data_IF_038443813203
#
_entry.id   IF_038443813203
#
_cell.length_a   1.000
_cell.length_b   1.000
_cell.length_c   1.000
_cell.angle_alpha   90.00
_cell.angle_beta   90.00
_cell.angle_gamma   90.00
#
_symmetry.space_group_name_H-M   'P 1'
#
loop_
_entity.id
_entity.type
_entity.pdbx_description
1 polymer ?
#
# COMPACT_ATOMS: atom_id res chain seq x y z
N UNK A 1 5.02 -18.52 17.11
CA UNK A 1 4.37 -17.65 16.24
C UNK A 1 4.39 -17.73 14.78
N UNK A 2 3.42 -16.91 13.90
CA UNK A 2 3.85 -17.00 12.70
C UNK A 2 3.27 -15.49 12.14
N UNK A 3 3.72 -14.55 11.62
CA UNK A 3 3.72 -13.32 10.91
C UNK A 3 3.03 -14.08 9.59
N UNK A 4 1.64 -13.64 9.01
CA UNK A 4 0.95 -13.63 7.72
C UNK A 4 0.78 -12.70 7.08
N UNK A 5 1.04 -11.31 7.50
CA UNK A 5 0.93 -10.26 6.98
C UNK A 5 2.13 -8.93 8.15
N UNK A 6 2.88 -8.27 7.26
CA UNK A 6 3.30 -7.19 8.18
C UNK A 6 2.17 -6.33 8.74
N UNK A 7 2.66 -5.31 9.57
CA UNK A 7 1.70 -3.95 10.33
C UNK A 7 1.28 -2.90 8.78
N UNK A 8 2.75 -3.15 8.60
CA UNK A 8 3.03 -2.02 6.97
C UNK A 8 2.03 -2.31 5.99
N UNK A 9 2.19 -3.56 5.72
CA UNK A 9 0.99 -4.10 4.76
C UNK A 9 -0.43 -4.46 4.96
N UNK A 10 -0.82 -4.15 6.43
CA UNK A 10 -2.21 -3.78 6.56
C UNK A 10 -2.59 -2.52 6.56
N UNK A 11 -1.32 -1.49 6.47
CA UNK A 11 -2.05 -0.03 6.98
C UNK A 11 -2.05 0.25 5.45
N UNK A 12 -1.04 -0.21 4.61
CA UNK A 12 -1.01 0.09 3.40
C UNK A 12 -2.35 -0.30 2.39
N UNK A 13 -3.21 -1.77 2.55
CA UNK A 13 -4.06 -2.28 2.07
C UNK A 13 -5.51 -1.55 2.53
N UNK A 14 -5.40 -0.80 4.31
CA UNK A 14 -6.43 0.19 4.37
C UNK A 14 -6.43 1.60 3.66
N UNK A 15 -5.37 1.89 3.22
CA UNK A 15 -5.16 3.47 3.43
C UNK A 15 -5.41 3.37 1.26
N UNK A 16 -5.12 1.98 0.60
CA UNK A 16 -5.56 1.52 -0.77
C UNK A 16 -6.93 1.43 -0.84
N UNK A 17 -7.54 0.44 -0.01
CA UNK A 17 -8.68 0.33 0.78
C UNK A 17 -9.51 0.13 -0.91
N UNK A 18 -10.89 0.59 -1.01
CA UNK A 18 -11.42 0.29 -2.24
C UNK A 18 -11.50 1.51 -3.11
N UNK A 19 -10.37 1.80 -3.77
CA UNK A 19 -10.35 3.12 -4.65
C UNK A 19 -10.08 2.56 -5.93
N UNK A 20 -10.07 1.78 -6.00
CA UNK A 20 -10.95 1.02 -7.56
C UNK A 20 -12.56 1.05 -7.55
N UNK A 21 -12.72 0.74 -6.47
CA UNK A 21 -14.48 0.83 -6.37
C UNK A 21 -15.01 2.23 -6.79
N UNK A 22 -14.48 3.57 -5.45
CA UNK A 22 -14.47 4.82 -5.09
C UNK A 22 -14.00 5.33 -6.70
N UNK A 23 -13.07 5.17 -7.35
CA UNK A 23 -12.94 5.67 -8.95
C UNK A 23 -14.21 5.18 -9.64
N UNK A 24 -14.69 3.88 -9.58
CA UNK A 24 -15.42 3.61 -10.74
C UNK A 24 -16.85 4.07 -10.19
N UNK A 25 -17.47 4.21 -8.99
CA UNK A 25 -18.73 5.25 -8.69
C UNK A 25 -18.78 6.66 -8.64
N UNK A 26 -17.11 7.51 -8.77
CA UNK A 26 -16.84 8.24 -9.45
C UNK A 26 -17.23 9.17 -10.50
N UNK A 27 -16.87 8.02 -11.39
CA UNK A 27 -16.87 8.25 -13.04
C UNK A 27 -17.88 7.57 -13.61
N UNK A 28 -18.91 7.22 -12.33
CA UNK A 28 -20.81 6.55 -13.04
C UNK A 28 -21.21 8.17 -12.85
N UNK A 29 -20.50 8.60 -11.69
CA UNK A 29 -21.60 9.84 -10.67
C UNK A 29 -21.08 10.75 -12.51
N UNK A 30 -20.37 11.36 -12.64
CA UNK A 30 -19.46 11.82 -13.10
C UNK A 30 -20.65 11.82 -15.27
N UNK A 31 -20.74 10.58 -15.57
CA UNK A 31 -21.27 10.29 -16.41
C UNK A 31 -22.76 10.57 -16.20
N UNK A 32 -22.95 10.02 -15.44
CA UNK A 32 -24.49 10.67 -15.08
C UNK A 32 -25.08 12.20 -15.24
N UNK A 33 -23.79 13.12 -14.69
CA UNK A 33 -23.69 14.66 -14.80
C UNK A 33 -23.68 14.86 -16.58
N UNK A 34 -23.23 14.49 -17.56
CA UNK A 34 -22.46 14.31 -18.48
C UNK A 34 -23.76 14.16 -19.49
N UNK A 35 -24.49 13.25 -19.35
CA UNK A 35 -25.59 12.60 -20.20
C UNK A 35 -26.88 12.98 -19.45
N UNK A 36 -26.37 14.20 -18.48
CA UNK A 36 -28.07 14.71 -17.53
C UNK A 36 -29.02 14.50 -16.96
N UNK A 37 -28.57 13.36 -16.82
CA UNK A 37 -29.21 12.35 -15.54
C UNK A 37 -29.21 12.95 -14.51
N UNK A 38 -27.82 13.39 -13.69
CA UNK A 38 -27.59 13.67 -11.87
C UNK A 38 -27.64 15.68 -12.70
N UNK A 39 -28.29 16.39 -11.91
CA UNK A 39 -28.43 17.68 -11.60
C UNK A 39 -28.05 17.95 -10.34
N UNK A 40 -27.38 19.35 -10.21
CA UNK A 40 -27.04 19.86 -8.85
C UNK A 40 -28.65 19.66 -7.59
N UNK A 41 -27.89 19.18 -6.75
CA UNK A 41 -29.08 18.94 -5.66
C UNK A 41 -29.29 20.62 -4.98
N UNK A 42 -30.56 20.84 -4.44
CA UNK A 42 -30.38 21.84 -3.69
C UNK A 42 -30.03 22.11 -2.75
N UNK A 43 -29.58 20.71 -1.88
CA UNK A 43 -28.67 21.40 -0.66
C UNK A 43 -27.42 21.39 -0.49
N UNK A 44 -26.81 21.32 -2.04
CA UNK A 44 -25.33 21.73 -2.22
C UNK A 44 -25.44 23.09 -2.92
N UNK A 45 -25.00 23.80 -1.87
CA UNK A 45 -25.12 24.79 -1.39
C UNK A 45 -23.60 25.89 -1.96
N UNK A 46 -23.32 25.25 -2.78
CA UNK A 46 -22.17 26.01 -4.07
C UNK A 46 -22.93 26.36 -5.59
N UNK A 47 -22.64 27.32 -6.12
CA UNK A 47 -22.39 27.48 -7.63
C UNK A 47 -22.17 26.33 -8.58
N UNK A 48 -23.02 25.33 -9.22
CA UNK A 48 -22.42 24.81 -10.59
C UNK A 48 -23.53 25.09 -11.35
N UNK A 49 -22.83 25.82 -12.65
CA UNK A 49 -23.64 26.14 -13.84
C UNK A 49 -22.63 25.90 -14.49
N UNK A 50 -22.04 24.78 -15.29
CA UNK A 50 -21.32 24.51 -16.26
C UNK A 50 -21.73 24.87 -17.54
N UNK A 51 -21.31 25.69 -18.45
CA UNK A 51 -21.49 26.25 -19.94
C UNK A 51 -21.51 25.05 -20.81
N UNK A 52 -20.55 24.08 -20.17
CA UNK A 52 -20.46 22.60 -21.41
C UNK A 52 -20.37 21.27 -20.54
N UNK A 53 -21.38 20.39 -20.36
CA UNK A 53 -21.32 19.50 -19.39
C UNK A 53 -20.49 18.20 -19.98
N UNK A 54 -20.49 18.22 -21.47
CA UNK A 54 -19.38 17.43 -22.15
C UNK A 54 -17.70 17.71 -21.36
N UNK A 55 -17.66 18.50 -21.65
CA UNK A 55 -16.49 19.08 -21.81
C UNK A 55 -16.07 19.33 -19.86
N UNK A 56 -16.61 19.81 -19.24
CA UNK A 56 -16.97 19.32 -17.70
C UNK A 56 -16.47 17.89 -17.26
N UNK A 57 -17.55 17.01 -17.93
CA UNK A 57 -17.51 15.87 -17.30
C UNK A 57 -16.17 15.48 -17.84
N UNK A 58 -15.35 15.47 -19.17
CA UNK A 58 -14.22 14.86 -19.30
C UNK A 58 -13.11 15.45 -18.36
N UNK A 59 -13.08 16.66 -18.16
CA UNK A 59 -11.85 17.31 -16.61
C UNK A 59 -12.18 16.55 -15.76
N UNK A 60 -13.24 16.05 -15.45
CA UNK A 60 -13.63 15.50 -13.78
C UNK A 60 -13.69 13.94 -14.17
N UNK A 61 -13.55 13.64 -15.14
CA UNK A 61 -13.00 11.80 -15.21
C UNK A 61 -11.75 11.91 -15.05
N UNK A 62 -10.49 13.22 -15.96
CA UNK A 62 -9.22 13.38 -15.90
C UNK A 62 -8.46 13.53 -14.11
N UNK A 63 -9.64 14.46 -13.66
CA UNK A 63 -9.32 14.90 -12.11
C UNK A 63 -9.39 13.25 -11.28
N UNK A 64 -10.58 12.60 -11.18
CA UNK A 64 -10.47 11.64 -10.89
C UNK A 64 -9.50 10.34 -10.57
N UNK A 65 -9.45 10.36 -11.82
CA UNK A 65 -7.96 9.45 -12.39
C UNK A 65 -6.61 9.61 -11.61
N UNK A 66 -6.68 10.71 -11.70
CA UNK A 66 -5.04 11.59 -11.53
C UNK A 66 -5.22 11.33 -9.79
N UNK A 67 -6.06 11.56 -8.67
CA UNK A 67 -6.32 11.74 -7.90
C UNK A 67 -6.62 9.89 -7.30
N UNK A 68 -6.77 9.41 -7.85
CA UNK A 68 -6.92 7.84 -7.64
C UNK A 68 -5.62 7.63 -8.07
N UNK A 69 -4.70 7.67 -8.94
CA UNK A 69 -3.36 6.98 -9.15
C UNK A 69 -2.17 7.92 -8.08
N UNK A 70 -2.54 9.17 -7.66
CA UNK A 70 -1.63 9.46 -6.25
C UNK A 70 -1.76 9.34 -5.35
N UNK A 71 -3.19 8.95 -5.20
CA UNK A 71 -3.42 8.04 -4.02
C UNK A 71 -3.00 6.24 -3.56
N UNK A 72 -3.19 6.12 -4.54
CA UNK A 72 -2.79 4.50 -4.65
C UNK A 72 -1.55 4.70 -4.56
N UNK A 73 -0.37 5.25 -4.91
CA UNK A 73 1.15 5.65 -4.77
C UNK A 73 1.53 5.88 -3.86
N UNK A 74 0.78 7.01 -3.24
CA UNK A 74 0.85 7.70 -1.59
C UNK A 74 0.82 6.27 -0.70
N UNK A 75 0.10 4.97 -0.75
CA UNK A 75 -0.44 3.83 -0.27
C UNK A 75 0.80 3.03 -0.42
N UNK A 76 1.66 3.45 -1.79
CA UNK A 76 2.90 2.41 -2.06
C UNK A 76 3.63 3.00 -1.01
N UNK A 77 4.05 4.75 -1.23
CA UNK A 77 4.91 5.13 -0.36
C UNK A 77 4.46 5.00 1.38
N UNK A 78 3.63 4.85 1.52
CA UNK A 78 3.42 5.11 3.06
C UNK A 78 3.47 3.35 3.56
N UNK A 79 3.61 2.18 2.75
CA UNK A 79 4.16 0.94 2.83
C UNK A 79 5.93 1.18 3.05
N UNK A 80 6.37 1.51 2.02
CA UNK A 80 7.83 1.45 2.28
C UNK A 80 8.28 2.36 3.30
N UNK A 81 7.78 3.24 3.58
CA UNK A 81 8.08 4.40 4.71
C UNK A 81 8.23 3.57 6.10
N UNK A 82 7.02 2.89 6.15
CA UNK A 82 6.67 2.21 7.56
C UNK A 82 7.82 1.18 7.74
N UNK A 83 8.27 0.40 6.84
CA UNK A 83 9.47 -0.58 6.92
C UNK A 83 10.56 0.02 7.36
N UNK A 84 10.98 1.58 7.08
CA UNK A 84 12.32 2.20 8.00
C UNK A 84 11.98 1.95 9.47
N UNK A 85 11.09 1.22 9.57
CA UNK A 85 10.91 1.83 11.78
C UNK A 85 11.87 0.15 11.88
N UNK A 86 13.31 0.74 12.42
CA UNK A 86 14.00 -0.52 13.09
C UNK A 86 13.47 -1.41 14.03
N UNK A 87 13.14 -1.05 14.73
CA UNK A 87 12.41 -1.53 16.07
C UNK A 87 11.67 -2.07 15.73
N UNK A 88 10.86 -3.03 14.49
CA UNK A 88 9.80 -3.28 14.13
C UNK A 88 10.58 -3.94 13.20
N UNK A 89 10.97 -3.73 12.10
CA UNK A 89 11.47 -4.10 10.49
C UNK A 89 13.15 -4.33 11.21
N UNK A 90 13.65 -5.63 11.59
CA UNK A 90 14.95 -5.59 11.75
C UNK A 90 15.89 -6.03 10.19
N UNK A 91 15.65 -5.32 8.95
CA UNK A 91 16.24 -5.45 7.93
C UNK A 91 17.36 -5.97 7.45
N UNK A 92 18.05 -6.28 8.92
CA UNK A 92 19.97 -6.03 8.33
C UNK A 92 20.24 -7.61 8.12
N UNK A 93 19.58 -8.39 7.94
CA UNK A 93 19.73 -9.95 7.25
C UNK A 93 19.74 -9.89 5.36
N UNK A 94 19.40 -8.75 4.93
CA UNK A 94 18.87 -8.44 3.28
C UNK A 94 20.35 -8.34 2.77
N UNK A 95 20.33 -8.34 1.66
CA UNK A 95 21.70 -8.07 0.76
C UNK A 95 22.57 -6.49 0.95
N UNK A 96 21.56 -5.70 0.77
CA UNK A 96 22.36 -4.16 1.16
C UNK A 96 21.05 -3.48 1.89
N UNK A 97 21.93 -2.67 3.23
CA UNK A 97 21.23 -1.90 4.02
C UNK A 97 20.23 -0.60 3.22
N UNK A 98 19.28 -1.16 3.90
CA UNK A 98 18.03 -0.51 3.43
C UNK A 98 17.12 1.23 3.81
N UNK A 99 18.26 0.85 5.26
CA UNK A 99 17.63 2.04 6.24
C UNK A 99 17.51 3.72 5.91
N UNK A 100 18.76 4.06 5.16
CA UNK A 100 18.52 5.38 4.97
C UNK A 100 17.95 5.85 3.67
N UNK A 101 18.01 4.63 3.02
CA UNK A 101 16.50 4.47 1.38
C UNK A 101 15.13 4.75 1.93
N UNK A 102 14.85 4.35 2.63
CA UNK A 102 13.14 3.85 3.06
C UNK A 102 12.93 5.11 3.65
N UNK A 103 13.92 5.95 4.31
CA UNK A 103 13.81 7.38 4.96
C UNK A 103 13.70 8.49 3.91
N UNK A 104 14.21 8.71 2.20
CA UNK A 104 14.08 8.97 1.31
C UNK A 104 12.65 9.39 1.15
N UNK A 105 12.82 11.21 -0.13
CA UNK A 105 11.77 11.56 -0.02
C UNK A 105 11.04 10.77 -1.37
N UNK A 106 12.18 10.48 -2.35
CA UNK A 106 11.49 9.97 -3.29
C UNK A 106 11.24 8.52 -3.59
N UNK A 107 9.86 7.85 -3.84
CA UNK A 107 8.89 6.64 -4.13
C UNK A 107 10.35 5.79 -5.24
N UNK A 108 10.63 6.20 -5.72
CA UNK A 108 11.51 5.70 -6.74
C UNK A 108 12.75 5.16 -6.25
N UNK A 109 13.14 5.71 -5.72
CA UNK A 109 14.51 5.36 -4.61
C UNK A 109 14.12 4.56 -3.73
N UNK A 110 13.36 4.42 -2.97
CA UNK A 110 12.87 3.49 -1.74
C UNK A 110 12.50 2.15 -2.22
N UNK A 111 11.51 2.13 -3.51
CA UNK A 111 11.10 1.31 -4.07
C UNK A 111 12.13 0.14 -5.00
N UNK A 112 13.41 0.78 -5.53
CA UNK A 112 14.23 0.60 -6.06
C UNK A 112 15.31 -0.34 -5.24
N UNK A 113 15.67 0.26 -3.75
CA UNK A 113 16.36 0.02 -2.79
C UNK A 113 15.84 -1.47 -2.10
N UNK A 114 14.66 -1.18 -2.23
CA UNK A 114 13.99 -2.79 -1.58
C UNK A 114 13.90 -3.65 -2.23
N UNK A 115 13.48 -3.52 -3.97
CA UNK A 115 13.57 -4.40 -4.89
C UNK A 115 14.86 -4.33 -4.94
N UNK A 116 15.98 -4.37 -5.26
CA UNK A 116 17.30 -4.50 -5.17
C UNK A 116 17.78 -5.27 -4.11
N UNK A 117 17.71 -5.31 -2.62
CA UNK A 117 17.75 -5.68 -1.37
C UNK A 117 17.44 -6.96 -1.14
N UNK A 118 15.54 -7.50 -1.96
CA UNK A 118 15.41 -8.71 -1.75
C UNK A 118 15.46 -9.81 -3.20
N UNK A 119 16.06 -9.32 -3.68
CA UNK A 119 16.79 -9.02 -5.68
C UNK A 119 15.40 -9.72 -6.33
N UNK A 120 14.14 -9.21 -6.34
CA UNK A 120 12.82 -9.50 -6.48
C UNK A 120 12.96 -9.08 -8.13
N UNK A 121 12.58 -10.06 -8.92
CA UNK A 121 12.78 -10.23 -10.64
C UNK A 121 11.84 -9.27 -11.41
N UNK A 122 12.39 -9.02 -12.85
CA UNK A 122 11.35 -8.15 -13.49
C UNK A 122 10.12 -8.56 -13.73
N UNK A 123 9.05 -8.30 -13.22
CA UNK A 123 7.52 -8.65 -13.57
C UNK A 123 7.11 -7.26 -14.40
N UNK A 124 5.52 -8.01 -14.69
CA UNK A 124 4.62 -6.78 -14.82
C UNK A 124 4.26 -5.82 -14.02
N UNK A 125 4.01 -6.28 -12.74
CA UNK A 125 3.66 -5.54 -11.73
C UNK A 125 4.65 -4.45 -11.32
N UNK A 126 5.77 -4.86 -11.21
CA UNK A 126 6.72 -4.12 -11.13
C UNK A 126 7.17 -2.85 -12.26
N UNK A 127 6.93 -3.67 -12.79
CA UNK A 127 7.30 -2.46 -14.63
C UNK A 127 6.00 -1.96 -14.57
N UNK A 128 5.08 -1.80 -14.44
CA UNK A 128 3.66 -0.93 -14.21
C UNK A 128 3.84 -0.16 -12.86
N UNK A 129 4.30 -0.58 -11.92
CA UNK A 129 4.65 0.27 -10.77
C UNK A 129 5.82 1.10 -10.60
N UNK A 130 6.77 1.28 -11.52
CA UNK A 130 7.37 1.96 -12.36
C UNK A 130 6.72 2.95 -12.97
N UNK A 131 6.11 2.71 -14.23
CA UNK A 131 5.36 3.44 -15.34
C UNK A 131 4.37 4.45 -13.95
N UNK A 132 3.77 3.39 -13.45
CA UNK A 132 2.46 4.41 -12.46
C UNK A 132 3.51 5.94 -11.58
N UNK A 133 4.68 5.71 -11.10
CA UNK A 133 5.25 6.34 -9.96
C UNK A 133 5.98 7.48 -11.09
N UNK A 134 6.01 7.37 -12.42
CA UNK A 134 6.95 8.30 -13.19
C UNK A 134 5.54 8.89 -14.01
N UNK A 135 4.42 8.42 -14.38
CA UNK A 135 3.26 9.09 -14.84
C UNK A 135 2.55 9.96 -13.70
N UNK A 136 2.74 9.62 -12.36
CA UNK A 136 1.48 10.12 -11.11
C UNK A 136 2.71 11.53 -11.22
N UNK A 137 4.29 11.98 -11.33
CA UNK A 137 4.96 12.39 -11.12
C UNK A 137 4.77 13.76 -12.53
N UNK A 138 4.90 13.24 -13.40
CA UNK A 138 4.32 14.13 -14.90
C UNK A 138 2.84 14.72 -14.65
N UNK A 139 2.21 14.24 -13.74
CA UNK A 139 0.52 15.04 -13.67
C UNK A 139 1.11 15.47 -12.68
N UNK A 140 1.28 15.71 -11.54
CA UNK A 140 1.62 16.55 -10.47
C UNK A 140 2.40 17.57 -10.63
N UNK A 141 3.23 17.31 -10.96
CA UNK A 141 4.50 18.43 -11.05
C UNK A 141 4.70 19.15 -12.60
N UNK A 142 4.46 20.56 -12.78
CA UNK A 142 3.90 20.66 -13.76
C UNK A 142 5.37 20.77 -14.72
N UNK A 143 6.31 20.93 -14.41
CA UNK A 143 7.96 20.90 -15.53
C UNK A 143 8.23 19.25 -15.12
N UNK A 144 7.61 18.50 -14.85
CA UNK A 144 8.13 17.49 -14.90
C UNK A 144 8.22 16.62 -16.07
N UNK A 145 9.26 15.95 -16.74
CA UNK A 145 9.18 15.13 -18.01
C UNK A 145 10.11 13.87 -17.53
N UNK A 146 9.66 12.81 -16.72
CA UNK A 146 9.89 11.67 -16.15
C UNK A 146 10.05 10.67 -16.86
N UNK A 147 10.98 9.82 -17.41
CA UNK A 147 11.37 9.05 -18.21
C UNK A 147 10.75 7.75 -17.67
N UNK A 148 10.72 6.28 -17.97
CA UNK A 148 10.61 5.60 -17.81
C UNK A 148 11.86 4.59 -18.67
N UNK A 149 12.54 3.90 -17.45
CA UNK A 149 13.59 3.11 -17.74
C UNK A 149 13.40 2.09 -18.64
N UNK A 150 13.90 2.17 -19.79
CA UNK A 150 14.31 1.25 -21.09
C UNK A 150 14.03 -0.49 -20.65
N UNK A 151 14.09 -0.93 -19.60
CA UNK A 151 13.96 -2.00 -19.06
C UNK A 151 12.56 -2.40 -18.93
N UNK A 152 12.10 -1.37 -18.13
CA UNK A 152 10.83 -1.68 -18.02
C UNK A 152 9.62 -1.12 -18.98
N UNK A 153 9.64 -0.33 -19.79
CA UNK A 153 9.50 -0.03 -21.36
C UNK A 153 9.00 -0.92 -21.97
N UNK A 154 10.08 -2.22 -21.69
CA UNK A 154 10.08 -3.18 -23.28
C UNK A 154 9.68 -4.21 -22.45
N UNK A 155 9.52 -4.34 -21.09
CA UNK A 155 8.69 -5.55 -20.77
C UNK A 155 7.50 -4.80 -20.86
N UNK A 156 6.70 -4.11 -20.51
CA UNK A 156 5.86 -3.60 -20.50
C UNK A 156 5.08 -3.60 -22.34
N UNK A 157 6.16 -3.27 -23.48
CA UNK A 157 5.80 -3.40 -24.35
C UNK A 157 5.30 -4.92 -24.60
N UNK A 158 6.39 -5.89 -24.22
CA UNK A 158 6.62 -6.94 -25.24
C UNK A 158 5.33 -8.56 -24.10
N UNK A 159 5.11 -7.82 -23.23
CA UNK A 159 4.34 -8.67 -21.88
C UNK A 159 2.73 -8.30 -21.76
N UNK A 160 2.39 -6.97 -21.87
CA UNK A 160 1.20 -7.05 -21.53
C UNK A 160 0.55 -6.66 -23.27
N UNK A 161 -0.05 -7.85 -23.76
CA UNK A 161 -0.02 -8.09 -25.03
C UNK A 161 -1.80 -7.78 -25.03
N UNK A 162 -2.30 -7.23 -25.60
CA UNK A 162 -4.45 -6.95 -25.95
C UNK A 162 -4.12 -8.31 -26.89
N UNK A 163 -5.18 -9.07 -26.58
CA UNK A 163 -6.06 -9.99 -26.96
C UNK A 163 -7.25 -10.02 -26.51
N UNK A 164 -8.31 -10.20 -27.68
CA UNK A 164 -10.06 -9.84 -27.23
C UNK A 164 -10.03 -11.58 -26.28
N UNK A 165 -9.70 -12.21 -27.08
CA UNK A 165 -9.99 -13.90 -27.00
C UNK A 165 -9.54 -14.72 -26.10
N UNK A 166 -8.42 -13.69 -25.39
CA UNK A 166 -7.59 -14.23 -24.39
C UNK A 166 -7.07 -13.06 -23.26
N UNK A 167 -7.84 -12.10 -22.77
CA UNK A 167 -7.46 -11.10 -21.81
C UNK A 167 -6.69 -11.39 -21.19
N UNK A 168 -5.55 -10.14 -20.99
CA UNK A 168 -4.59 -10.44 -19.88
C UNK A 168 -5.05 -10.12 -18.48
N UNK A 169 -4.46 -10.33 -17.38
CA UNK A 169 -4.79 -10.12 -16.27
C UNK A 169 -5.02 -8.81 -16.02
N UNK A 170 -4.41 -7.89 -16.62
CA UNK A 170 -5.37 -6.34 -16.04
C UNK A 170 -6.66 -5.85 -16.84
N UNK A 171 -7.40 -6.41 -17.86
CA UNK A 171 -8.37 -6.59 -18.17
C UNK A 171 -8.37 -6.60 -19.92
N UNK A 172 -7.16 -7.30 -20.83
CA UNK A 172 -6.80 -6.83 -21.74
C UNK A 172 -6.06 -5.18 -22.58
N UNK A 173 -5.35 -4.74 -21.47
CA UNK A 173 -4.49 -3.63 -21.66
C UNK A 173 -3.62 -3.87 -22.51
N UNK A 174 -3.51 -2.98 -23.37
CA UNK A 174 -2.68 -2.79 -24.26
C UNK A 174 -1.06 -2.32 -24.13
N UNK A 175 -0.16 -2.78 -23.18
CA UNK A 175 1.16 -2.50 -22.85
C UNK A 175 1.90 -1.41 -23.73
N UNK A 176 1.95 -1.58 -25.27
CA UNK A 176 2.13 -0.51 -26.44
C UNK A 176 1.70 0.96 -26.40
N UNK A 177 -0.10 0.51 -26.27
CA UNK A 177 -1.26 1.83 -25.96
C UNK A 177 -0.74 2.54 -24.91
N UNK A 178 -0.27 2.08 -23.75
CA UNK A 178 -0.01 2.31 -22.62
C UNK A 178 1.38 3.20 -22.86
N UNK A 179 2.50 2.84 -23.23
CA UNK A 179 3.85 3.43 -23.30
C UNK A 179 3.21 4.41 -24.08
N UNK A 180 2.60 4.65 -25.51
CA UNK A 180 2.64 5.74 -26.18
C UNK A 180 1.69 6.68 -25.46
N UNK A 181 0.63 6.30 -24.97
CA UNK A 181 0.00 7.51 -24.02
C UNK A 181 0.85 8.30 -23.15
N UNK A 182 1.55 7.56 -22.82
CA UNK A 182 2.37 7.98 -21.48
C UNK A 182 3.51 9.05 -21.59
N UNK A 183 4.26 8.45 -23.44
CA UNK A 183 5.31 8.93 -23.81
C UNK A 183 4.85 10.68 -24.82
N UNK A 184 3.57 10.23 -25.03
CA UNK A 184 2.60 11.26 -25.87
C UNK A 184 2.27 12.43 -24.66
N UNK A 185 2.28 12.36 -23.58
CA UNK A 185 2.04 13.05 -22.46
C UNK A 185 0.55 12.82 -21.71
N UNK A 186 -0.05 12.06 -22.65
CA UNK A 186 -1.95 11.86 -22.41
C UNK A 186 -1.96 11.37 -21.00
N UNK A 187 -3.15 11.86 -20.24
CA UNK A 187 -3.74 11.63 -19.04
C UNK A 187 -3.65 9.83 -19.44
N UNK A 188 -3.71 9.42 -18.06
CA UNK A 188 -3.91 8.51 -18.01
C UNK A 188 -5.27 7.64 -18.24
N UNK A 189 -5.60 6.23 -19.08
CA UNK A 189 -7.04 5.79 -18.88
C UNK A 189 -7.78 5.24 -17.91
N UNK A 190 -9.02 5.19 -17.88
CA UNK A 190 -9.20 3.96 -16.53
C UNK A 190 -9.04 2.82 -16.77
N UNK A 191 -8.49 2.60 -17.21
CA UNK A 191 -8.04 1.02 -17.73
C UNK A 191 -6.54 0.88 -17.10
N UNK A 192 -5.70 1.66 -17.09
CA UNK A 192 -4.18 2.27 -17.23
C UNK A 192 -4.33 2.10 -15.56
N UNK A 193 -4.86 2.97 -14.69
CA UNK A 193 -5.38 3.69 -13.82
C UNK A 193 -5.72 2.26 -12.68
N UNK A 194 -6.91 2.00 -13.32
CA UNK A 194 -7.03 0.16 -12.56
C UNK A 194 -5.84 -0.46 -12.60
N UNK A 195 -5.39 -1.33 -13.68
CA UNK A 195 -4.42 -1.77 -13.65
C UNK A 195 -2.71 -1.28 -12.59
N UNK A 196 -2.74 0.21 -12.49
CA UNK A 196 -1.76 0.46 -11.68
C UNK A 196 -1.96 0.25 -10.10
N UNK A 197 -3.40 0.34 -9.67
CA UNK A 197 -4.04 0.02 -8.52
C UNK A 197 -3.78 -1.39 -8.40
N UNK A 198 -4.21 -2.02 -8.98
CA UNK A 198 -3.98 -3.77 -9.43
C UNK A 198 -2.77 -4.02 -8.67
N UNK A 199 -1.74 -3.86 -9.76
CA UNK A 199 -0.19 -3.61 -9.76
C UNK A 199 0.84 -3.59 -8.26
N UNK A 200 0.39 -2.52 -8.10
CA UNK A 200 0.67 -1.47 -6.73
C UNK A 200 0.25 -2.67 -5.68
N UNK A 201 -1.21 -2.98 -5.56
CA UNK A 201 -1.59 -4.09 -4.36
C UNK A 201 -0.70 -4.57 -4.43
N UNK A 202 -0.52 -5.86 -5.76
CA UNK A 202 0.32 -7.13 -5.63
C UNK A 202 1.50 -7.11 -5.73
N UNK A 203 1.90 -6.00 -6.00
CA UNK A 203 3.50 -5.69 -5.94
C UNK A 203 3.74 -5.72 -4.45
N UNK A 204 2.79 -4.84 -3.23
CA UNK A 204 2.95 -4.65 -1.94
C UNK A 204 3.17 -6.19 -1.08
N UNK A 205 1.48 -7.19 -2.02
CA UNK A 205 1.86 -8.31 -1.52
C UNK A 205 2.93 -9.33 -1.75
N UNK A 206 3.74 -9.01 -2.83
CA UNK A 206 4.68 -9.82 -3.13
C UNK A 206 6.11 -9.41 -2.35
N UNK A 207 6.42 -7.78 -2.25
CA UNK A 207 7.15 -7.57 -0.94
C UNK A 207 7.33 -8.20 -0.01
N UNK A 208 6.17 -7.66 0.88
CA UNK A 208 5.85 -8.35 2.24
C UNK A 208 5.97 -9.90 2.19
N UNK A 209 5.97 -10.79 1.55
CA UNK A 209 5.90 -11.97 1.59
C UNK A 209 7.87 -12.08 1.53
N UNK A 210 8.46 -10.93 0.83
CA UNK A 210 9.55 -10.95 1.04
C UNK A 210 10.55 -10.33 2.56
N UNK A 211 9.61 -10.24 2.43
CA UNK A 211 10.37 -9.54 4.01
C UNK A 211 9.38 -9.89 5.49
N UNK A 212 8.73 -10.55 5.18
CA UNK A 212 8.35 -11.49 6.26
C UNK A 212 9.13 -12.92 6.57
N UNK A 213 9.64 -13.25 5.18
CA UNK A 213 10.99 -14.28 4.85
C UNK A 213 11.93 -14.23 6.03
N UNK A 214 12.31 -12.70 5.64
CA UNK A 214 13.77 -11.80 6.84
C UNK A 214 13.26 -11.52 8.14
N UNK A 215 12.57 -11.59 8.72
CA UNK A 215 11.80 -11.63 10.09
C UNK A 215 12.32 -12.05 11.41
N UNK A 216 12.40 -12.31 12.09
CA UNK A 216 12.31 -13.25 13.45
C UNK A 216 11.14 -13.06 14.14
N UNK A 217 10.41 -13.44 13.90
CA UNK A 217 8.85 -13.79 14.54
C UNK A 217 8.76 -12.78 15.97
N UNK A 218 9.97 -13.33 17.04
CA UNK A 218 9.78 -12.85 18.42
C UNK A 218 10.80 -11.49 18.10
N UNK A 219 11.34 -10.91 17.45
CA UNK A 219 12.04 -9.63 17.38
C UNK A 219 10.59 -8.72 16.58
N UNK A 220 10.38 -9.09 15.88
CA UNK A 220 8.80 -8.17 14.90
C UNK A 220 7.71 -8.38 15.94
N UNK A 221 7.32 -9.15 16.71
CA UNK A 221 6.22 -8.88 17.89
C UNK A 221 7.15 -7.75 18.97
N UNK A 222 7.98 -8.09 19.55
CA UNK A 222 8.64 -7.61 20.64
C UNK A 222 8.75 -5.67 20.09
N UNK A 223 8.86 -5.31 18.56
CA UNK A 223 8.78 -4.02 18.04
C UNK A 223 7.75 -3.46 18.17
N UNK A 224 6.64 -4.40 17.79
CA UNK A 224 5.19 -4.30 17.87
C UNK A 224 4.35 -3.75 18.75
N UNK A 225 5.02 -4.67 19.90
CA UNK A 225 4.32 -4.10 21.29
C UNK A 225 4.89 -2.84 22.06
N UNK A 226 6.40 -2.69 21.64
CA UNK A 226 7.41 -2.03 22.06
C UNK A 226 6.60 -0.30 21.25
N UNK A 227 6.48 -0.18 20.17
CA UNK A 227 5.90 0.91 19.67
C UNK A 227 4.04 1.67 20.06
N UNK A 228 3.15 0.08 20.08
CA UNK A 228 1.56 0.21 20.57
C UNK A 228 2.07 0.80 22.39
N UNK A 229 3.12 0.20 22.80
CA UNK A 229 3.13 0.95 24.80
C UNK A 229 3.34 2.50 24.68
N UNK A 230 4.20 2.85 23.60
CA UNK A 230 4.89 3.89 23.58
C UNK A 230 3.78 5.26 22.86
N UNK A 231 2.95 4.85 22.38
CA UNK A 231 1.60 5.54 21.77
C UNK A 231 0.79 5.82 22.86
N UNK A 232 -0.18 6.76 23.01
CA UNK A 232 -0.88 7.68 24.24
C UNK A 232 -2.04 6.43 24.23
N UNK A 233 -2.25 6.28 25.58
CA UNK A 233 -2.89 5.06 26.36
C UNK A 233 -2.29 3.97 25.96
N UNK A 234 -1.30 3.57 25.24
CA UNK A 234 -0.55 2.23 25.40
C UNK A 234 -0.48 1.89 26.85
N UNK A 235 0.41 2.21 27.24
CA UNK A 235 0.86 1.82 28.81
C UNK A 235 -0.56 1.29 29.76
N UNK A 236 -1.80 2.25 29.37
CA UNK A 236 -3.18 1.98 30.45
C UNK A 236 -3.41 0.12 29.16
N UNK A 237 -3.60 0.42 28.35
CA UNK A 237 -4.13 -1.05 27.61
C UNK A 237 -3.53 -2.56 27.84
N UNK A 238 -1.96 -1.77 27.92
CA UNK A 238 -0.95 -3.38 28.71
C UNK A 238 -1.08 -3.82 29.60
N UNK A 239 -1.47 -2.42 30.85
CA UNK A 239 -1.73 -2.93 31.64
C UNK A 239 -3.04 -3.82 32.28
N UNK A 240 -3.78 -3.02 31.73
CA UNK A 240 -5.17 -3.80 31.24
C UNK A 240 -4.48 -5.51 30.54
N UNK A 241 -4.24 -5.68 29.73
CA UNK A 241 -4.35 -6.96 29.14
C UNK A 241 -3.36 -7.85 29.83
N UNK A 242 -2.46 -7.30 30.07
CA UNK A 242 -1.23 -8.47 31.12
C UNK A 242 -1.96 -8.86 32.17
N UNK A 243 -2.70 -7.55 33.13
CA UNK A 243 -2.99 -7.59 34.35
C UNK A 243 -4.09 -8.35 34.58
N UNK A 244 -4.97 -9.19 33.32
CA UNK A 244 -6.29 -9.89 33.29
C UNK A 244 -5.89 -10.82 34.38
N UNK A 245 -6.58 -11.86 35.32
CA UNK A 245 -5.97 -12.83 36.11
C UNK A 245 -6.47 -14.15 35.88
N UNK A 246 -7.50 -14.18 34.58
CA UNK A 246 -7.57 -15.32 33.91
C UNK A 246 -7.02 -15.66 32.65
N UNK A 247 -6.30 -17.04 33.22
CA UNK A 247 -5.75 -17.38 31.63
C UNK A 247 -5.89 -16.96 30.27
N UNK A 248 -7.04 -18.02 30.46
CA UNK A 248 -7.60 -17.71 29.10
C UNK A 248 -8.05 -16.68 28.44
N UNK A 249 -8.88 -15.60 29.03
CA UNK A 249 -9.04 -14.75 28.73
C UNK A 249 -7.91 -13.63 28.45
N UNK A 250 -6.83 -13.72 28.93
CA UNK A 250 -5.38 -12.96 28.79
C UNK A 250 -4.65 -13.57 27.62
N UNK A 251 -5.21 -14.77 27.06
CA UNK A 251 -4.47 -15.57 26.19
C UNK A 251 -5.32 -15.02 24.11
N UNK A 252 -6.48 -14.92 25.16
CA UNK A 252 -7.63 -14.30 24.31
C UNK A 252 -7.25 -12.94 23.42
N UNK A 253 -7.21 -12.03 24.67
CA UNK A 253 -7.19 -10.64 24.81
C UNK A 253 -5.83 -10.64 23.51
N UNK A 254 -4.26 -11.29 23.98
CA UNK A 254 -3.09 -11.19 23.16
C UNK A 254 -2.94 -11.70 22.01
N UNK A 255 -3.82 -12.71 22.14
CA UNK A 255 -3.83 -13.30 20.53
C UNK A 255 -4.84 -12.70 19.63
N UNK A 256 -5.91 -11.96 19.90
CA UNK A 256 -6.53 -10.53 18.90
C UNK A 256 -6.00 -9.63 18.90
N UNK A 257 -5.27 -9.07 19.95
CA UNK A 257 -4.27 -7.66 19.76
C UNK A 257 -3.09 -8.21 18.73
N UNK A 258 -2.34 -9.80 18.79
CA UNK A 258 -1.75 -9.81 17.98
C UNK A 258 -1.94 -10.38 16.55
N UNK A 259 -3.43 -11.18 16.36
CA UNK A 259 -3.93 -11.09 15.08
C UNK A 259 -4.06 -10.00 14.35
N UNK A 260 -4.47 -8.64 14.87
CA UNK A 260 -4.99 -7.37 14.22
C UNK A 260 -3.94 -7.04 14.02
N UNK A 261 -2.38 -6.95 14.17
CA UNK A 261 -1.18 -6.74 13.88
C UNK A 261 -0.27 -7.77 12.73
N UNK A 262 -1.21 -8.60 12.23
CA UNK A 262 -0.91 -9.86 11.26
C UNK A 262 0.28 -10.60 11.69
N UNK A 263 0.07 -11.33 13.35
CA UNK A 263 0.71 -12.07 13.31
C UNK A 263 -0.26 -13.29 13.94
N UNK A 264 -0.39 -14.57 13.25
CA UNK A 264 -1.42 -15.38 13.86
C UNK A 264 -0.77 -16.51 15.02
N UNK A 265 -1.44 -16.60 15.77
CA UNK A 265 -0.83 -17.16 16.99
C UNK A 265 -1.07 -18.93 17.03
N UNK A 266 -0.81 -20.03 17.64
CA UNK A 266 -0.87 -21.20 18.13
C UNK A 266 -1.31 -21.40 19.75
N UNK A 267 -2.06 -22.29 20.52
CA UNK A 267 -2.14 -22.29 21.89
C UNK A 267 -0.67 -22.28 22.45
N UNK A 268 0.03 -23.38 21.72
CA UNK A 268 1.28 -24.47 22.64
C UNK A 268 2.17 -24.08 21.78
N UNK A 269 2.38 -22.82 21.00
CA UNK A 269 3.71 -22.06 20.47
C UNK A 269 4.60 -21.36 21.79
N UNK A 270 5.49 -21.87 22.09
CA UNK A 270 6.64 -21.27 23.04
C UNK A 270 6.52 -19.82 23.37
N UNK A 271 6.82 -18.97 22.04
CA UNK A 271 7.31 -17.96 22.69
C UNK A 271 6.35 -16.93 22.64
N UNK A 272 4.54 -17.52 22.52
CA UNK A 272 3.35 -17.01 22.72
C UNK A 272 3.05 -17.36 23.83
N UNK A 273 3.51 -18.89 24.79
CA UNK A 273 3.10 -19.00 26.11
C UNK A 273 3.93 -18.21 26.99
N UNK A 274 5.28 -18.17 27.10
CA UNK A 274 6.45 -17.30 27.41
C UNK A 274 5.52 -15.36 27.94
N UNK A 275 5.13 -15.06 26.30
CA UNK A 275 4.46 -13.96 26.57
C UNK A 275 2.94 -13.60 27.50
N UNK A 276 2.19 -14.88 27.53
CA UNK A 276 0.95 -14.47 28.47
C UNK A 276 1.11 -15.22 29.56
N UNK A 277 2.52 -15.91 29.81
CA UNK A 277 3.06 -16.02 31.77
C UNK A 277 3.44 -14.46 32.04
N UNK A 278 4.09 -13.73 31.40
CA UNK A 278 4.85 -12.25 31.90
C UNK A 278 3.81 -11.85 33.10
N UNK A 279 4.22 -11.33 33.88
CA UNK A 279 3.59 -10.51 34.64
C UNK A 279 3.34 -8.88 33.89
N UNK A 280 2.97 -7.75 34.50
CA UNK A 280 2.94 -6.54 34.37
C UNK A 280 4.34 -6.24 34.41
N UNK A 281 4.69 -6.01 35.39
CA UNK A 281 6.43 -5.60 35.72
C UNK A 281 6.89 -6.02 34.40
N UNK A 282 7.22 -7.90 34.34
CA UNK A 282 8.09 -8.34 33.52
C UNK A 282 7.59 -7.92 31.82
N UNK A 283 6.79 -7.78 31.74
CA UNK A 283 5.93 -7.14 30.63
C UNK A 283 6.70 -5.49 29.95
N UNK A 284 6.45 -4.57 30.90
CA UNK A 284 7.34 -3.03 30.75
C UNK A 284 8.99 -3.41 30.84
N UNK A 285 9.42 -4.28 31.69
CA UNK A 285 10.97 -4.93 31.27
C UNK A 285 11.26 -5.30 30.15
N UNK A 286 10.74 -5.96 29.63
CA UNK A 286 10.77 -6.75 28.46
C UNK A 286 10.77 -5.85 26.91
N UNK A 287 9.90 -5.15 27.21
CA UNK A 287 9.26 -3.50 26.42
C UNK A 287 10.81 -2.51 26.35
N UNK A 288 11.63 -3.10 27.55
CA UNK A 288 12.03 -1.67 28.24
C UNK A 288 11.40 -0.36 27.98
N UNK A 289 10.22 -0.22 28.72
CA UNK A 289 8.96 0.91 28.90
C UNK A 289 9.68 1.21 30.44
N UNK A 290 10.97 1.79 30.70
CA UNK A 290 11.22 2.78 31.71
C UNK A 290 10.80 4.03 31.81
#
# INVERSE_FOLDING_TARGET
MQIKHTRARIAAKNLLGDTNQLLITLLIGVEGVRTGKVVKDESFKVSWNPKDLSSTSQRARRFARAAALSWAIDALDAYLGSLADRFIYDLSNLSVPLNDQLTNRSIFVKLNSLVSAISLPLSAELSLVHLAIQWRNNLIHFHAENELDKKYESFIKNNLISNESNPNKFGNLSGHDLIVDFNGGAHPKFKGVAAFIKSINTLIETLDAAIVSNLTVPAYVKGLLTDLAKQNGGKASFSRIWGEPIKDKRMKSISSLLNSLGVSVAPQDPDFTVLTEMTVKEMHQYLSLT
#
